data_IF_073245052513
#
_entry.id   IF_073245052513
#
_cell.length_a   1.000
_cell.length_b   1.000
_cell.length_c   1.000
_cell.angle_alpha   90.00
_cell.angle_beta   90.00
_cell.angle_gamma   90.00
#
_symmetry.space_group_name_H-M   'P 1'
#
loop_
_entity.id
_entity.type
_entity.pdbx_description
1 polymer ?
#
# COMPACT_ATOMS: atom_id res chain seq x y z
N UNK A 1 3.64 30.84 -25.08
CA UNK A 1 3.15 29.56 -24.46
C UNK A 1 4.81 30.08 -23.55
N UNK A 2 4.72 30.07 -22.41
CA UNK A 2 5.75 30.17 -21.51
C UNK A 2 6.53 29.26 -21.10
N UNK A 3 7.34 28.63 -21.21
CA UNK A 3 8.31 27.77 -20.85
C UNK A 3 7.90 26.99 -19.28
N UNK A 4 6.89 26.32 -19.24
CA UNK A 4 6.14 25.59 -18.02
C UNK A 4 7.86 24.42 -17.51
N UNK A 5 8.56 25.07 -16.50
CA UNK A 5 9.61 24.66 -16.31
C UNK A 5 9.61 23.84 -14.95
N UNK A 6 8.00 23.99 -14.17
CA UNK A 6 7.53 23.78 -12.69
C UNK A 6 7.62 22.02 -12.42
N UNK A 7 8.45 21.72 -12.00
CA UNK A 7 8.72 20.47 -11.94
C UNK A 7 8.44 19.85 -10.58
N UNK A 8 7.88 20.38 -9.41
CA UNK A 8 7.33 20.23 -8.52
C UNK A 8 6.14 21.08 -8.14
N UNK A 9 5.13 20.89 -7.54
CA UNK A 9 4.14 21.44 -7.31
C UNK A 9 3.51 20.71 -5.73
N UNK A 10 3.57 21.35 -4.63
CA UNK A 10 3.01 21.05 -3.05
C UNK A 10 2.21 21.98 -2.51
N UNK A 11 0.91 21.80 -2.32
CA UNK A 11 0.32 22.41 -1.64
C UNK A 11 -0.24 22.28 -0.32
N UNK A 12 -0.02 22.39 -0.01
CA UNK A 12 -0.54 22.24 1.80
C UNK A 12 -1.72 22.87 2.68
N UNK A 13 -2.02 22.40 3.14
CA UNK A 13 -2.83 23.24 4.40
C UNK A 13 -3.75 23.90 3.80
N UNK A 14 -4.24 24.19 2.82
CA UNK A 14 -4.98 25.13 2.06
C UNK A 14 -6.62 24.80 2.38
N UNK A 15 -7.04 25.06 3.28
CA UNK A 15 -8.45 24.52 3.70
C UNK A 15 -9.61 25.95 2.94
N UNK A 16 -9.57 26.56 2.47
CA UNK A 16 -10.31 27.12 1.72
C UNK A 16 -9.89 26.91 0.13
N UNK A 17 -9.20 26.74 -0.49
CA UNK A 17 -8.49 26.71 -2.11
C UNK A 17 -9.42 25.89 -2.59
N UNK A 18 -10.29 25.87 -3.57
CA UNK A 18 -11.15 25.15 -4.54
C UNK A 18 -10.59 24.61 -5.65
N UNK A 19 -9.71 25.66 -6.19
CA UNK A 19 -9.15 25.36 -7.57
C UNK A 19 -7.38 25.94 -7.10
N UNK A 20 -6.36 25.23 -8.06
CA UNK A 20 -5.39 25.62 -8.06
C UNK A 20 -5.25 26.56 -8.73
N UNK A 21 -5.44 26.55 -10.42
CA UNK A 21 -5.50 27.20 -11.29
C UNK A 21 -6.63 27.79 -11.66
N UNK A 22 -6.82 29.35 -11.77
CA UNK A 22 -7.89 29.67 -12.05
C UNK A 22 -8.57 29.78 -13.49
N UNK A 23 -9.80 29.62 -14.37
CA UNK A 23 -9.99 29.90 -15.66
C UNK A 23 -9.97 31.18 -15.76
N UNK A 24 -8.50 31.24 -17.17
CA UNK A 24 -8.99 32.44 -17.82
C UNK A 24 -10.20 32.61 -19.02
N UNK A 25 -10.38 33.88 -18.64
CA UNK A 25 -12.05 34.43 -19.05
C UNK A 25 -12.45 34.17 -20.28
N UNK A 26 -10.84 34.32 -21.30
CA UNK A 26 -11.34 34.53 -23.23
C UNK A 26 -10.89 33.20 -23.41
N UNK A 27 -11.19 32.32 -22.60
CA UNK A 27 -10.62 30.81 -23.54
C UNK A 27 -12.51 29.75 -23.58
N UNK A 28 -12.64 30.35 -24.94
CA UNK A 28 -13.81 29.97 -25.69
C UNK A 28 -14.27 28.49 -25.16
N UNK A 29 -15.35 28.28 -25.24
CA UNK A 29 -15.67 26.63 -24.50
C UNK A 29 -15.40 25.64 -25.86
N UNK A 30 -14.46 25.37 -25.92
CA UNK A 30 -13.94 23.93 -26.45
C UNK A 30 -14.42 22.66 -25.53
N UNK A 31 -15.20 22.16 -26.03
CA UNK A 31 -15.26 20.76 -25.69
C UNK A 31 -14.25 20.04 -25.87
N UNK A 32 -14.36 19.05 -24.57
CA UNK A 32 -13.36 17.62 -25.00
C UNK A 32 -11.71 18.50 -26.14
N UNK A 33 -10.88 19.16 -25.41
CA UNK A 33 -9.75 19.43 -25.77
C UNK A 33 -8.80 18.98 -25.02
N UNK A 34 -7.76 17.96 -25.14
CA UNK A 34 -6.67 18.28 -24.29
C UNK A 34 -5.85 19.56 -23.77
N UNK A 35 -5.40 19.09 -22.79
CA UNK A 35 -4.62 20.91 -22.41
C UNK A 35 -3.31 19.83 -21.27
N UNK A 36 -2.61 20.03 -21.86
CA UNK A 36 -1.30 19.81 -21.25
C UNK A 36 -1.05 20.83 -19.94
N UNK A 37 -1.31 21.09 -18.84
CA UNK A 37 -0.75 22.09 -18.00
C UNK A 37 0.87 21.12 -16.93
N UNK A 38 1.08 22.10 -16.84
CA UNK A 38 2.82 21.71 -15.47
C UNK A 38 3.22 20.30 -16.62
N UNK A 39 3.36 20.92 -17.42
CA UNK A 39 4.29 19.83 -18.80
C UNK A 39 5.68 19.25 -18.09
N UNK A 40 6.34 20.07 -17.40
CA UNK A 40 6.87 19.63 -16.62
C UNK A 40 7.32 19.26 -14.96
N UNK A 41 6.01 18.77 -14.72
CA UNK A 41 5.76 17.98 -13.60
C UNK A 41 6.00 16.93 -13.27
N UNK A 42 7.20 16.61 -12.55
CA UNK A 42 8.21 15.34 -11.33
C UNK A 42 6.83 15.00 -10.24
N UNK A 43 6.49 16.17 -9.70
CA UNK A 43 6.14 15.57 -8.29
C UNK A 43 4.78 16.66 -8.36
N UNK A 44 3.68 15.83 -7.85
CA UNK A 44 2.64 16.28 -6.84
C UNK A 44 2.11 16.65 -6.04
N UNK A 45 2.24 17.54 -5.10
CA UNK A 45 1.47 16.57 -3.52
C UNK A 45 0.34 17.59 -2.92
N UNK A 46 -0.62 17.15 -2.77
CA UNK A 46 -1.86 17.87 -2.21
C UNK A 46 -2.35 17.21 -0.78
N UNK A 47 -2.01 18.06 0.49
CA UNK A 47 -2.43 17.85 1.29
C UNK A 47 -3.45 18.46 2.04
N UNK A 48 -3.99 17.79 3.03
CA UNK A 48 -4.95 19.31 3.68
C UNK A 48 -5.60 19.70 3.17
N UNK A 49 -6.35 19.93 1.87
CA UNK A 49 -7.08 20.90 1.38
C UNK A 49 -8.47 19.99 0.98
N UNK A 50 -9.36 20.05 1.70
CA UNK A 50 -10.65 19.45 1.75
C UNK A 50 -11.86 20.09 1.12
N UNK A 51 -11.61 21.33 0.46
CA UNK A 51 -12.83 21.84 -0.19
C UNK A 51 -11.61 22.31 -1.92
N UNK A 52 -10.74 21.52 -2.27
CA UNK A 52 -10.22 21.63 -3.68
C UNK A 52 -10.55 20.77 -4.29
N UNK A 53 -11.78 20.87 -5.47
CA UNK A 53 -12.54 20.40 -5.94
C UNK A 53 -11.92 19.65 -7.44
N UNK A 54 -10.85 20.85 -8.11
CA UNK A 54 -10.16 20.34 -9.53
C UNK A 54 -8.87 21.01 -9.03
N UNK A 55 -7.95 20.84 -9.91
CA UNK A 55 -6.36 21.76 -10.39
C UNK A 55 -7.06 22.62 -11.09
N UNK A 56 -7.77 22.57 -12.14
CA UNK A 56 -8.03 23.33 -12.83
C UNK A 56 -9.67 23.27 -13.65
N UNK A 57 -10.54 24.56 -13.52
CA UNK A 57 -11.84 24.41 -14.05
C UNK A 57 -11.93 24.38 -15.03
N UNK A 58 -12.90 23.09 -15.92
CA UNK A 58 -13.00 22.79 -17.16
C UNK A 58 -13.56 21.61 -17.31
N UNK A 59 -14.23 21.61 -18.65
CA UNK A 59 -14.06 19.86 -19.15
C UNK A 59 -12.71 19.38 -20.12
N UNK A 60 -11.97 19.46 -19.03
CA UNK A 60 -10.69 18.86 -19.30
C UNK A 60 -10.01 17.80 -19.22
N UNK A 61 -9.51 16.88 -20.11
CA UNK A 61 -8.55 15.85 -19.44
C UNK A 61 -7.61 16.48 -19.52
N UNK A 62 -7.01 16.55 -18.13
CA UNK A 62 -5.25 16.87 -18.02
C UNK A 62 -4.67 15.60 -18.03
N UNK A 63 -3.16 16.53 -18.97
CA UNK A 63 -2.43 15.24 -18.87
C UNK A 63 -0.66 15.58 -18.37
N UNK A 64 -0.32 14.52 -17.50
CA UNK A 64 0.68 14.91 -16.81
C UNK A 64 1.88 13.91 -17.30
N UNK A 65 2.94 13.86 -19.05
CA UNK A 65 3.51 13.21 -19.12
C UNK A 65 4.69 13.44 -18.54
N UNK A 66 5.51 13.50 -17.53
CA UNK A 66 6.70 13.34 -16.64
C UNK A 66 6.15 13.18 -15.80
N UNK A 67 4.89 13.17 -14.81
CA UNK A 67 4.68 12.93 -13.31
C UNK A 67 5.38 11.28 -13.31
N UNK A 68 5.68 11.78 -12.15
CA UNK A 68 6.51 10.13 -10.93
C UNK A 68 6.31 10.16 -9.99
N UNK A 69 5.75 11.08 -9.16
CA UNK A 69 5.19 11.20 -7.93
C UNK A 69 4.08 12.17 -7.96
N UNK A 70 2.90 11.21 -7.33
CA UNK A 70 1.65 12.08 -6.74
C UNK A 70 1.58 11.66 -5.67
N UNK A 71 1.07 12.09 -4.64
CA UNK A 71 0.90 12.37 -3.30
C UNK A 71 -0.25 12.99 -2.97
N UNK A 72 -1.10 12.40 -2.34
CA UNK A 72 -2.58 12.97 -2.12
C UNK A 72 -2.99 12.54 -0.80
N UNK A 73 -3.14 13.39 -0.03
CA UNK A 73 -3.88 13.17 1.07
C UNK A 73 -5.06 14.12 1.68
N UNK A 74 -6.16 14.24 2.72
CA UNK A 74 -7.37 14.52 3.02
C UNK A 74 -7.44 16.19 2.43
N UNK A 75 -7.98 15.12 0.85
CA UNK A 75 -8.64 15.77 -0.51
C UNK A 75 -10.16 15.83 -1.21
N UNK A 76 -11.04 15.22 0.02
CA UNK A 76 -12.34 14.01 -0.56
C UNK A 76 -13.14 15.07 -0.88
N UNK A 77 -12.91 15.90 -1.77
CA UNK A 77 -13.41 16.41 -2.64
C UNK A 77 -13.23 16.93 -4.02
N UNK A 78 -11.73 16.25 -4.09
CA UNK A 78 -10.86 16.34 -5.24
C UNK A 78 -11.95 15.19 -6.29
N UNK A 79 -12.20 15.81 -7.47
CA UNK A 79 -12.42 15.14 -8.57
C UNK A 79 -11.26 15.30 -10.02
N UNK A 80 -10.95 13.97 -9.80
CA UNK A 80 -9.83 13.97 -10.92
C UNK A 80 -10.43 12.80 -12.11
N UNK A 81 -10.03 13.63 -12.75
CA UNK A 81 -10.27 13.20 -14.30
C UNK A 81 -12.07 12.68 -14.59
N UNK A 82 -12.62 13.11 -13.50
CA UNK A 82 -14.29 12.49 -13.83
C UNK A 82 -14.73 13.38 -14.94
N UNK A 83 -15.52 12.72 -16.16
CA UNK A 83 -15.26 13.31 -17.34
C UNK A 83 -16.72 14.43 -17.19
N UNK A 84 -17.66 14.81 -16.36
CA UNK A 84 -18.69 14.86 -15.79
C UNK A 84 -18.89 15.74 -14.94
N UNK A 85 -18.34 16.67 -15.55
CA UNK A 85 -18.50 18.11 -14.84
C UNK A 85 -20.20 18.71 -15.73
N UNK A 86 -21.19 17.95 -15.09
CA UNK A 86 -22.73 18.28 -15.87
C UNK A 86 -22.80 19.65 -15.10
N UNK A 87 -23.01 20.75 -15.91
CA UNK A 87 -23.50 22.11 -15.26
C UNK A 87 -24.81 21.90 -13.92
N UNK A 88 -24.30 22.21 -12.97
CA UNK A 88 -25.54 23.31 -12.35
C UNK A 88 -24.98 24.50 -11.43
N UNK A 89 -25.23 25.83 -11.74
CA UNK A 89 -24.98 26.72 -10.94
C UNK A 89 -26.28 26.91 -9.90
N UNK A 90 -25.80 26.68 -8.66
CA UNK A 90 -26.62 27.05 -7.69
C UNK A 90 -27.29 25.48 -6.96
N UNK A 91 -27.21 25.54 -5.76
CA UNK A 91 -28.34 24.51 -4.61
C UNK A 91 -28.02 23.20 -4.43
N UNK A 92 -27.67 23.04 -3.22
CA UNK A 92 -28.21 21.72 -2.37
C UNK A 92 -28.00 20.55 -3.09
N UNK A 93 -26.73 19.48 -2.65
CA UNK A 93 -26.98 17.85 -2.70
C UNK A 93 -26.39 17.44 -1.58
N UNK A 94 -27.49 17.33 -0.78
CA UNK A 94 -27.93 15.88 -0.06
C UNK A 94 -29.06 15.27 -1.04
N UNK A 95 -28.79 14.00 -1.41
CA UNK A 95 -29.41 13.31 -2.49
C UNK A 95 -29.44 13.08 -4.15
N UNK A 96 -28.48 12.15 -4.37
CA UNK A 96 -28.96 11.78 -5.35
C UNK A 96 -27.97 10.46 -5.75
N UNK A 97 -29.03 9.28 -5.12
CA UNK A 97 -28.15 7.86 -5.69
C UNK A 97 -28.76 7.59 -7.13
N UNK A 98 -28.36 8.16 -8.38
CA UNK A 98 -28.58 7.21 -9.35
C UNK A 98 -28.00 7.73 -9.95
N UNK A 99 -27.42 6.59 -10.68
CA UNK A 99 -26.46 6.59 -11.86
C UNK A 99 -27.80 6.68 -13.16
N UNK A 100 -26.90 7.33 -14.19
CA UNK A 100 -27.66 7.12 -15.54
C UNK A 100 -26.67 5.92 -16.10
N UNK A 101 -27.15 4.71 -15.95
CA UNK A 101 -26.72 3.63 -17.34
C UNK A 101 -27.46 3.65 -18.54
N UNK A 102 -26.42 4.13 -19.29
CA UNK A 102 -26.50 4.31 -20.30
C UNK A 102 -26.21 5.72 -21.50
N UNK A 103 -24.59 5.69 -21.14
CA UNK A 103 -23.30 6.13 -22.38
C UNK A 103 -21.75 5.56 -21.81
N UNK A 104 -21.99 4.35 -21.90
CA UNK A 104 -20.78 3.79 -22.04
C UNK A 104 -20.07 3.54 -23.44
N UNK A 105 -19.97 5.18 -24.17
CA UNK A 105 -18.96 5.17 -24.93
C UNK A 105 -17.49 5.12 -24.30
N UNK A 106 -16.83 4.32 -25.29
CA UNK A 106 -15.10 4.01 -24.32
C UNK A 106 -14.19 5.22 -24.40
N UNK A 107 -14.06 5.53 -23.09
CA UNK A 107 -13.04 6.14 -23.03
C UNK A 107 -11.85 5.35 -22.68
N UNK A 108 -11.85 3.63 -22.75
CA UNK A 108 -10.40 2.68 -23.00
C UNK A 108 -9.50 3.41 -23.61
N UNK A 109 -8.48 3.66 -23.03
CA UNK A 109 -6.98 4.12 -23.94
C UNK A 109 -6.01 5.20 -24.00
N UNK A 110 -6.60 6.33 -22.95
CA UNK A 110 -5.61 7.56 -22.82
C UNK A 110 -4.58 7.83 -21.64
N UNK A 111 -4.00 6.69 -21.46
CA UNK A 111 -2.95 7.12 -20.20
C UNK A 111 -2.45 9.18 -20.10
N UNK A 112 -3.18 8.95 -18.19
CA UNK A 112 -3.13 9.91 -18.40
C UNK A 112 -1.86 10.33 -17.21
N UNK A 113 -1.28 9.37 -16.75
CA UNK A 113 -0.16 9.57 -16.06
C UNK A 113 1.10 8.38 -16.42
N UNK A 114 1.66 8.47 -17.76
CA UNK A 114 2.36 7.19 -17.94
C UNK A 114 3.84 6.98 -17.67
N UNK A 115 4.25 7.49 -16.82
CA UNK A 115 5.20 7.38 -15.66
C UNK A 115 5.28 7.59 -14.62
N UNK A 116 3.82 7.70 -14.00
CA UNK A 116 4.01 7.40 -12.77
C UNK A 116 4.38 6.33 -12.18
N UNK A 117 5.23 6.52 -10.82
CA UNK A 117 5.88 5.22 -10.65
C UNK A 117 5.96 5.60 -8.61
N UNK A 118 5.38 6.49 -8.23
CA UNK A 118 4.79 6.46 -6.82
C UNK A 118 4.11 7.02 -6.34
N UNK A 119 3.10 6.44 -5.82
CA UNK A 119 1.52 6.81 -5.68
C UNK A 119 1.49 7.03 -4.47
N UNK A 120 1.07 7.75 -3.22
CA UNK A 120 0.92 8.34 -2.07
C UNK A 120 -0.42 8.63 -1.64
N UNK A 121 -1.62 8.20 -0.80
CA UNK A 121 -2.56 8.07 -0.83
C UNK A 121 -3.55 8.11 0.59
N UNK A 122 -4.07 8.65 0.89
CA UNK A 122 -5.38 8.66 2.18
C UNK A 122 -6.27 7.63 1.64
N UNK A 123 -7.12 7.16 2.49
CA UNK A 123 -8.19 6.39 2.79
C UNK A 123 -9.49 7.03 1.52
N UNK A 124 -9.70 8.17 1.77
CA UNK A 124 -10.23 9.04 0.87
C UNK A 124 -9.85 8.53 -0.57
N UNK A 125 -8.70 8.92 -0.86
CA UNK A 125 -8.00 9.37 -2.08
C UNK A 125 -8.28 7.87 -3.00
N UNK A 126 -8.22 6.60 -2.36
CA UNK A 126 -7.58 5.43 -2.26
C UNK A 126 -9.37 4.66 -2.61
N UNK A 127 -9.94 5.33 -1.60
CA UNK A 127 -11.83 5.12 -2.01
C UNK A 127 -12.28 5.93 -3.19
N UNK A 128 -11.80 7.38 -3.74
CA UNK A 128 -11.52 7.69 -5.22
C UNK A 128 -11.43 6.92 -6.45
N UNK A 129 -10.00 6.24 -6.41
CA UNK A 129 -9.34 5.27 -7.28
C UNK A 129 -10.72 4.36 -7.43
N UNK A 130 -11.31 3.18 -6.95
CA UNK A 130 -12.71 2.42 -6.23
C UNK A 130 -13.59 2.96 -7.29
N UNK A 131 -13.92 3.86 -6.81
CA UNK A 131 -15.28 4.59 -7.24
C UNK A 131 -14.63 5.10 -8.53
N UNK A 132 -14.06 5.06 -9.48
CA UNK A 132 -13.61 5.57 -10.89
C UNK A 132 -13.85 7.38 -10.76
N UNK A 133 -13.92 7.67 -9.80
CA UNK A 133 -13.42 9.35 -9.36
C UNK A 133 -12.07 9.69 -9.43
N UNK A 134 -11.14 9.16 -9.39
CA UNK A 134 -9.72 9.32 -9.73
C UNK A 134 -9.18 8.23 -10.98
N UNK A 135 -8.80 8.73 -12.20
CA UNK A 135 -8.63 7.95 -13.30
C UNK A 135 -6.46 8.35 -13.00
N UNK A 136 -6.04 6.81 -12.67
CA UNK A 136 -4.51 6.70 -12.32
C UNK A 136 -4.41 5.48 -13.54
N UNK A 137 -3.28 5.63 -13.98
CA UNK A 137 -2.32 4.42 -14.74
C UNK A 137 -1.75 3.90 -13.56
N UNK A 138 -2.46 2.49 -13.63
CA UNK A 138 -1.71 1.94 -12.42
C UNK A 138 -0.46 1.00 -12.77
N UNK A 139 0.53 1.60 -13.34
CA UNK A 139 1.70 0.92 -13.66
C UNK A 139 2.62 1.25 -12.51
N UNK A 140 3.19 0.85 -11.49
CA UNK A 140 3.23 1.68 -10.37
C UNK A 140 4.92 0.60 -9.65
N UNK A 141 6.31 1.29 -9.47
CA UNK A 141 7.07 0.95 -8.71
C UNK A 141 6.66 1.22 -7.19
N UNK A 142 6.02 1.80 -6.44
CA UNK A 142 5.45 1.98 -5.50
C UNK A 142 4.35 2.86 -4.97
N UNK A 143 3.48 2.03 -4.34
CA UNK A 143 2.04 2.03 -3.64
C UNK A 143 2.55 2.78 -1.82
N UNK A 144 2.39 3.86 -1.56
CA UNK A 144 1.98 3.92 -0.40
C UNK A 144 0.85 4.39 0.01
N UNK A 145 0.28 3.49 0.93
CA UNK A 145 -0.85 3.70 1.52
C UNK A 145 -0.87 4.61 3.48
N UNK A 146 -1.69 5.66 3.96
CA UNK A 146 -1.09 5.89 5.01
C UNK A 146 -2.74 6.91 5.40
N UNK A 147 -2.75 6.36 7.12
CA UNK A 147 -3.99 7.57 7.52
C UNK A 147 -5.36 6.74 7.59
N UNK A 148 -5.11 5.14 7.96
CA UNK A 148 -6.06 4.29 7.47
C UNK A 148 -6.60 4.33 8.82
N UNK A 149 -7.90 4.30 8.97
CA UNK A 149 -8.60 4.18 10.45
C UNK A 149 -8.51 2.33 10.71
N UNK A 150 -8.83 1.94 12.00
CA UNK A 150 -9.07 0.67 12.04
C UNK A 150 -10.43 -0.51 11.41
N UNK A 151 -10.77 0.78 10.88
CA UNK A 151 -12.08 0.03 10.43
C UNK A 151 -12.17 -0.17 8.58
N UNK A 152 -10.68 0.01 8.46
CA UNK A 152 -10.75 0.46 6.67
C UNK A 152 -9.78 -1.51 6.38
N UNK A 153 -10.29 -1.61 5.30
CA UNK A 153 -9.64 -2.87 4.21
C UNK A 153 -9.03 -2.27 3.27
N UNK A 154 -7.43 -3.01 3.46
CA UNK A 154 -6.43 -2.31 3.07
C UNK A 154 -6.49 -2.93 1.26
N UNK A 155 -7.04 -3.74 0.98
CA UNK A 155 -7.31 -4.51 -0.52
C UNK A 155 -8.58 -3.89 -1.59
N UNK A 156 -9.28 -2.82 -1.05
CA UNK A 156 -9.99 -2.99 -2.21
C UNK A 156 -10.04 -1.58 -3.19
N UNK A 157 -8.93 -0.63 -3.00
CA UNK A 157 -7.95 0.09 -3.28
C UNK A 157 -8.04 -0.21 -5.17
N UNK A 158 -7.13 -1.29 -5.60
CA UNK A 158 -6.54 -1.05 -6.98
C UNK A 158 -7.34 -2.74 -7.41
N UNK A 159 -8.59 -3.12 -6.86
CA UNK A 159 -8.92 -4.00 -7.00
C UNK A 159 -10.93 -4.48 -7.31
N UNK A 160 -11.07 -3.24 -8.01
CA UNK A 160 -12.75 -3.11 -8.37
C UNK A 160 -12.92 -2.68 -10.32
N UNK A 161 -11.49 -3.19 -10.70
CA UNK A 161 -12.25 -2.79 -12.46
C UNK A 161 -11.83 -3.52 -13.82
N UNK A 162 -12.43 -4.68 -14.11
CA UNK A 162 -12.11 -5.27 -14.79
C UNK A 162 -12.18 -4.90 -16.25
N UNK A 163 -12.04 -3.40 -16.39
CA UNK A 163 -11.69 -2.36 -17.54
C UNK A 163 -10.41 -2.45 -17.44
N UNK A 164 -9.65 -2.07 -16.33
CA UNK A 164 -8.27 -1.23 -16.36
C UNK A 164 -6.89 -2.91 -16.30
N UNK A 165 -6.32 -2.19 -17.02
CA UNK A 165 -4.95 -2.71 -17.02
C UNK A 165 -4.46 -3.39 -15.88
N UNK A 166 -3.96 -4.89 -16.08
CA UNK A 166 -3.41 -5.44 -14.25
C UNK A 166 -2.66 -4.46 -13.50
N UNK A 167 -2.57 -4.27 -12.43
CA UNK A 167 -1.56 -3.43 -11.57
C UNK A 167 -0.65 -4.19 -11.85
N UNK A 168 0.41 -3.24 -11.98
CA UNK A 168 1.80 -4.06 -11.58
C UNK A 168 2.65 -3.02 -10.28
N UNK A 169 2.13 -3.42 -8.99
CA UNK A 169 3.11 -2.89 -8.32
C UNK A 169 4.03 -3.60 -7.51
N UNK A 170 5.02 -3.18 -7.87
CA UNK A 170 6.25 -3.50 -7.55
C UNK A 170 6.71 -3.50 -5.34
N UNK A 171 6.65 -2.46 -5.22
CA UNK A 171 6.63 -2.02 -3.40
C UNK A 171 5.20 -1.45 -3.29
N UNK A 172 5.01 -1.93 -1.75
CA UNK A 172 3.64 -1.53 -0.78
C UNK A 172 4.05 -0.90 0.07
N UNK A 173 4.03 0.17 0.75
CA UNK A 173 4.15 0.83 1.89
C UNK A 173 2.98 0.98 2.78
N UNK A 174 2.83 0.53 3.83
CA UNK A 174 1.85 1.15 5.18
C UNK A 174 2.15 1.94 5.81
N UNK A 175 1.81 2.82 5.97
CA UNK A 175 2.19 4.38 6.88
C UNK A 175 1.20 4.63 8.14
N UNK A 176 1.32 5.34 9.51
CA UNK A 176 0.77 6.41 10.21
C UNK A 176 -0.57 5.44 10.08
N UNK A 177 -0.81 4.54 10.14
CA UNK A 177 -2.00 3.86 9.77
C UNK A 177 -2.38 3.21 11.21
N UNK A 178 -4.02 2.99 11.55
CA UNK A 178 -4.61 2.35 12.35
C UNK A 178 -5.07 0.54 12.87
N UNK A 179 -4.63 0.26 10.77
CA UNK A 179 -5.27 -0.97 10.67
C UNK A 179 -5.14 -2.32 11.70
N UNK A 180 -5.94 -2.93 12.19
CA UNK A 180 -5.79 -4.15 13.09
C UNK A 180 -5.25 -5.37 12.51
N UNK A 181 -5.87 -5.81 10.81
CA UNK A 181 -4.92 -6.86 9.88
C UNK A 181 -5.16 -5.80 8.57
N UNK A 182 -3.99 -6.29 8.15
CA UNK A 182 -3.43 -5.76 6.39
C UNK A 182 -4.28 -6.50 5.72
N UNK A 183 -3.90 -7.89 5.60
CA UNK A 183 -4.98 -8.94 4.84
C UNK A 183 -5.57 -9.72 5.20
N UNK A 184 -6.31 -9.94 4.83
CA UNK A 184 -7.74 -10.30 5.62
C UNK A 184 -8.34 -11.70 4.81
N UNK A 185 -8.33 -12.61 6.40
CA UNK A 185 -8.24 -13.89 6.48
C UNK A 185 -9.27 -14.37 5.03
N UNK A 186 -10.52 -13.82 4.99
CA UNK A 186 -11.32 -13.99 3.71
C UNK A 186 -10.78 -13.56 2.32
N UNK A 187 -10.32 -14.06 1.70
CA UNK A 187 -9.82 -13.70 0.20
C UNK A 187 -11.10 -12.97 -0.02
N UNK A 188 -10.62 -11.78 -0.89
CA UNK A 188 -11.72 -11.41 -1.63
C UNK A 188 -12.44 -12.10 -3.08
N UNK A 189 -13.89 -11.93 -3.14
CA UNK A 189 -14.10 -12.74 -3.89
C UNK A 189 -13.90 -12.23 -5.55
N UNK A 190 -12.53 -11.84 -5.82
CA UNK A 190 -12.15 -11.39 -6.84
C UNK A 190 -10.95 -11.49 -7.61
N UNK A 191 -10.40 -11.59 -8.74
CA UNK A 191 -9.16 -12.21 -9.02
C UNK A 191 -7.37 -11.96 -8.69
N UNK A 192 -7.60 -11.73 -7.38
CA UNK A 192 -6.24 -11.89 -6.62
C UNK A 192 -4.70 -12.68 -6.82
N UNK A 193 -4.86 -13.21 -7.40
CA UNK A 193 -3.49 -13.93 -7.97
C UNK A 193 -2.63 -13.35 -9.07
N UNK A 194 -3.82 -12.50 -9.63
CA UNK A 194 -3.05 -11.99 -10.98
C UNK A 194 -3.06 -10.13 -10.67
N UNK A 195 -3.64 -9.88 -9.44
CA UNK A 195 -3.66 -8.51 -8.94
C UNK A 195 -2.08 -8.01 -8.09
N UNK A 196 -1.86 -9.27 -7.26
CA UNK A 196 -0.49 -9.03 -6.74
C UNK A 196 0.58 -9.81 -6.94
N UNK A 197 0.35 -10.16 -8.36
CA UNK A 197 1.48 -11.12 -8.42
C UNK A 197 3.35 -10.51 -8.56
N UNK A 198 3.06 -9.56 -8.39
CA UNK A 198 4.61 -8.70 -8.63
C UNK A 198 5.19 -8.06 -7.34
N UNK A 199 4.58 -7.60 -6.20
CA UNK A 199 5.32 -6.90 -5.12
C UNK A 199 6.25 -7.77 -4.49
N UNK A 200 7.75 -7.26 -4.70
CA UNK A 200 8.75 -7.46 -3.81
C UNK A 200 9.24 -6.95 -2.74
N UNK A 201 8.36 -5.81 -2.22
CA UNK A 201 8.85 -4.94 -1.51
C UNK A 201 7.38 -4.40 -0.11
N UNK A 202 7.49 -5.12 0.75
CA UNK A 202 6.23 -4.41 1.89
C UNK A 202 7.05 -4.11 2.86
N UNK A 203 6.67 -2.67 3.17
CA UNK A 203 7.29 -1.91 4.44
C UNK A 203 5.52 -1.51 5.25
N UNK A 204 5.76 -2.18 6.40
CA UNK A 204 4.66 -1.65 7.41
C UNK A 204 5.56 -0.33 8.45
N UNK A 205 4.82 0.38 8.28
CA UNK A 205 5.43 1.70 9.93
C UNK A 205 4.76 2.49 10.60
N UNK A 206 5.11 2.60 11.74
CA UNK A 206 3.90 3.38 12.45
C UNK A 206 2.40 2.46 12.36
N UNK A 207 2.15 1.44 12.95
CA UNK A 207 0.96 0.82 13.07
C UNK A 207 0.64 0.49 14.11
N UNK A 208 0.27 1.26 15.21
CA UNK A 208 0.13 0.78 16.61
C UNK A 208 -1.14 -0.15 17.06
N UNK A 209 -1.83 -0.42 15.94
CA UNK A 209 -3.35 -0.85 16.48
C UNK A 209 -2.99 -2.57 15.37
N UNK A 210 -1.70 -2.19 14.64
CA UNK A 210 -1.44 -3.97 13.76
C UNK A 210 -1.86 -5.12 14.73
N UNK A 211 -2.30 -5.75 15.17
CA UNK A 211 -2.67 -7.20 15.86
C UNK A 211 -1.84 -8.04 14.76
N UNK A 212 -2.30 -8.42 13.33
CA UNK A 212 -2.08 -9.25 12.61
C UNK A 212 -1.26 -8.52 10.71
N UNK A 213 -0.49 -9.18 10.52
CA UNK A 213 -0.09 -8.87 8.57
C UNK A 213 -1.41 -9.75 7.97
N UNK A 214 -1.52 -11.38 8.47
CA UNK A 214 -2.20 -11.88 7.25
C UNK A 214 -1.45 -12.76 6.16
N UNK A 215 -0.22 -12.81 6.29
CA UNK A 215 0.40 -13.33 5.36
C UNK A 215 0.57 -15.09 5.43
N UNK A 216 -0.50 -15.62 6.42
CA UNK A 216 -0.16 -16.62 6.33
C UNK A 216 -1.24 -17.37 6.28
N UNK A 217 -2.27 -16.55 5.30
CA UNK A 217 -3.52 -17.29 4.46
C UNK A 217 -3.21 -17.69 2.96
N UNK A 218 -3.65 -18.32 3.01
CA UNK A 218 -2.71 -19.65 1.83
C UNK A 218 -2.76 -19.18 0.23
N UNK A 219 -4.24 -18.18 0.32
CA UNK A 219 -3.89 -17.11 -0.91
C UNK A 219 -3.03 -16.38 -1.16
N UNK A 220 -2.04 -15.93 -0.04
CA UNK A 220 -0.56 -15.24 -0.02
C UNK A 220 0.65 -15.74 -0.11
N UNK A 221 0.55 -16.67 -0.05
CA UNK A 221 1.80 -17.49 -1.16
C UNK A 221 2.29 -17.19 -2.51
N UNK A 222 1.78 -17.20 -3.49
CA UNK A 222 1.92 -16.31 -4.53
C UNK A 222 3.04 -14.69 -4.08
N UNK A 223 2.83 -13.83 -3.55
CA UNK A 223 3.24 -12.94 -2.66
C UNK A 223 4.17 -13.06 -2.23
N UNK A 224 4.41 -14.34 -1.23
CA UNK A 224 5.56 -14.53 -0.02
C UNK A 224 6.67 -15.06 -1.43
N UNK A 225 6.49 -15.50 -2.21
CA UNK A 225 7.42 -16.08 -3.14
C UNK A 225 8.13 -15.03 -4.02
N UNK A 226 7.46 -14.40 -4.07
CA UNK A 226 7.94 -12.86 -5.10
C UNK A 226 8.28 -12.15 -4.00
N UNK A 227 8.12 -11.63 -2.58
CA UNK A 227 8.57 -11.23 -1.32
C UNK A 227 10.65 -10.50 -1.52
N UNK A 228 11.03 -9.95 -1.99
CA UNK A 228 12.46 -9.47 -2.13
C UNK A 228 13.02 -8.67 -0.38
N UNK A 229 12.00 -7.60 -0.01
CA UNK A 229 12.19 -6.69 1.35
C UNK A 229 10.92 -6.70 1.82
N UNK A 230 11.09 -7.11 2.89
CA UNK A 230 10.53 -7.04 4.14
C UNK A 230 10.59 -5.86 5.47
N UNK A 231 10.27 -4.63 5.54
CA UNK A 231 10.39 -4.23 7.33
C UNK A 231 8.79 -3.70 7.81
N UNK A 232 9.41 -3.55 8.66
CA UNK A 232 8.27 -3.92 9.95
C UNK A 232 8.92 -3.13 11.11
N UNK A 233 8.20 -1.87 11.36
CA UNK A 233 9.17 -0.68 12.15
C UNK A 233 7.73 -0.12 12.87
N UNK A 234 7.80 0.27 14.33
CA UNK A 234 6.77 1.19 15.03
C UNK A 234 5.30 0.02 14.72
N UNK A 235 5.33 -0.85 14.99
CA UNK A 235 4.08 -2.04 15.14
C UNK A 235 3.73 -2.25 16.56
N UNK A 236 3.38 -1.28 17.45
CA UNK A 236 3.35 -2.03 18.71
C UNK A 236 2.22 -2.86 19.27
N UNK A 237 1.11 -3.30 18.99
CA UNK A 237 0.37 -4.23 18.93
C UNK A 237 0.41 -5.76 18.40
N UNK A 238 1.31 -5.50 17.49
CA UNK A 238 1.55 -7.05 16.54
C UNK A 238 2.17 -7.57 17.15
N UNK A 239 1.04 -8.97 17.14
CA UNK A 239 0.54 -10.41 17.82
C UNK A 239 -0.08 -11.45 17.28
N UNK A 240 0.46 -12.06 16.54
CA UNK A 240 -0.41 -13.53 15.89
C UNK A 240 -0.94 -13.56 16.75
N UNK A 241 -2.38 -13.73 16.64
CA UNK A 241 -4.13 -14.46 17.12
C UNK A 241 -4.33 -14.74 16.06
N UNK A 242 -4.60 -15.87 15.54
CA UNK A 242 -4.97 -16.85 14.16
C UNK A 242 -6.52 -16.94 14.99
N UNK A 243 -7.28 -16.41 13.95
CA UNK A 243 -8.73 -16.38 15.00
C UNK A 243 -9.55 -17.86 15.14
N UNK A 244 -8.63 -19.06 15.25
CA UNK A 244 -8.90 -20.66 15.36
C UNK A 244 -8.65 -20.78 16.43
N UNK A 245 -10.06 -21.71 17.15
CA UNK A 245 -10.69 -22.05 18.32
C UNK A 245 -9.61 -22.61 18.93
N UNK A 246 -8.28 -22.93 19.21
CA UNK A 246 -7.36 -23.77 19.92
C UNK A 246 -6.23 -22.81 20.01
N UNK A 247 -6.61 -22.31 21.94
CA UNK A 247 -6.18 -21.84 21.96
C UNK A 247 -5.55 -22.26 24.08
N UNK A 248 -3.99 -22.46 23.12
CA UNK A 248 -2.93 -22.98 24.26
C UNK A 248 -1.39 -22.39 24.94
N UNK A 249 -0.91 -21.78 23.89
CA UNK A 249 0.22 -20.85 23.94
C UNK A 249 0.29 -20.05 22.96
N UNK A 250 0.48 -18.53 24.45
CA UNK A 250 0.30 -17.17 24.03
C UNK A 250 1.83 -17.16 23.43
N UNK A 251 2.51 -17.07 22.28
CA UNK A 251 3.67 -17.08 21.78
C UNK A 251 3.61 -15.83 20.60
N UNK A 252 3.96 -14.89 20.79
CA UNK A 252 3.64 -13.06 20.04
C UNK A 252 5.17 -13.54 19.36
N UNK A 253 4.63 -14.22 17.89
CA UNK A 253 5.50 -14.56 16.52
C UNK A 253 5.31 -13.49 15.70
N UNK A 254 6.13 -13.58 14.96
CA UNK A 254 5.93 -12.52 13.07
C UNK A 254 5.44 -13.50 11.96
N UNK A 255 6.16 -14.76 12.32
CA UNK A 255 5.31 -15.74 11.23
C UNK A 255 5.62 -17.05 11.63
N UNK A 256 4.79 -18.26 11.23
CA UNK A 256 5.20 -19.03 10.63
C UNK A 256 6.04 -20.06 10.33
N UNK A 257 6.57 -20.94 11.12
CA UNK A 257 7.21 -22.10 10.08
C UNK A 257 7.32 -21.84 8.56
N UNK A 258 5.78 -22.74 8.91
CA UNK A 258 5.22 -22.61 6.72
C UNK A 258 5.28 -21.23 6.34
N UNK A 259 5.16 -20.20 6.23
CA UNK A 259 5.40 -18.88 6.06
C UNK A 259 6.85 -18.40 5.74
N UNK A 260 7.25 -18.74 6.79
CA UNK A 260 9.21 -18.75 6.89
C UNK A 260 9.61 -19.59 5.59
N UNK A 261 9.38 -20.76 5.26
CA UNK A 261 9.93 -21.72 3.67
C UNK A 261 9.32 -21.29 2.74
N UNK A 262 8.49 -20.11 2.91
CA UNK A 262 7.95 -19.32 1.54
C UNK A 262 8.55 -18.28 1.08
N UNK A 263 9.57 -17.59 2.16
CA UNK A 263 10.34 -16.39 2.22
C UNK A 263 11.84 -16.62 1.47
N UNK A 264 11.53 -17.89 0.41
CA UNK A 264 13.07 -18.28 0.12
C UNK A 264 14.15 -17.33 -0.95
N UNK A 265 13.29 -16.24 -1.37
CA UNK A 265 13.89 -14.88 -2.33
C UNK A 265 13.71 -14.09 -1.27
N UNK A 266 13.58 -14.11 0.17
CA UNK A 266 14.00 -12.69 0.70
C UNK A 266 15.11 -12.42 1.02
N UNK A 267 15.27 -10.89 0.25
CA UNK A 267 17.25 -10.47 0.36
C UNK A 267 16.99 -9.83 1.87
N UNK A 268 16.11 -8.99 2.32
CA UNK A 268 16.15 -8.23 3.62
C UNK A 268 15.46 -8.41 4.58
N UNK A 269 15.44 -8.44 5.47
CA UNK A 269 14.31 -8.20 7.13
C UNK A 269 15.23 -7.72 7.65
N UNK A 270 13.57 -6.02 7.99
CA UNK A 270 14.14 -5.48 9.45
C UNK A 270 13.17 -5.11 9.94
N UNK A 271 13.53 -5.76 11.05
CA UNK A 271 11.97 -5.53 11.86
C UNK A 271 12.57 -4.59 13.00
N UNK A 272 12.04 -3.87 13.58
CA UNK A 272 12.45 -2.76 14.43
C UNK A 272 11.40 -2.36 15.42
N UNK A 273 11.49 -1.78 16.75
CA UNK A 273 11.18 -1.03 17.51
C UNK A 273 8.97 -1.39 17.73
N UNK A 274 9.04 -2.83 17.49
CA UNK A 274 8.07 -3.51 18.08
C UNK A 274 7.94 -4.41 19.42
N UNK A 275 6.98 -3.93 20.15
CA UNK A 275 7.21 -4.26 21.68
C UNK A 275 6.59 -5.74 21.80
N UNK A 276 5.77 -6.30 21.27
CA UNK A 276 5.05 -6.90 21.54
C UNK A 276 5.45 -8.70 21.24
N UNK A 277 6.43 -8.50 20.29
CA UNK A 277 7.19 -9.49 19.63
C UNK A 277 8.58 -10.28 20.39
N UNK A 278 7.88 -11.67 20.47
CA UNK A 278 8.72 -12.67 21.78
C UNK A 278 9.57 -13.47 20.65
N UNK A 279 8.66 -13.76 19.56
CA UNK A 279 9.34 -14.85 18.16
C UNK A 279 9.62 -13.93 16.99
N UNK A 280 10.52 -14.46 16.23
CA UNK A 280 10.36 -14.21 14.54
C UNK A 280 9.56 -15.43 14.14
N UNK A 281 10.08 -16.39 14.26
CA UNK A 281 9.34 -17.46 13.62
C UNK A 281 8.69 -18.61 14.68
N UNK A 282 7.24 -18.86 14.71
CA UNK A 282 6.82 -20.13 15.48
C UNK A 282 6.99 -21.46 14.47
N UNK A 283 6.67 -22.56 15.91
CA UNK A 283 6.05 -23.63 15.43
C UNK A 283 5.35 -23.92 14.87
N UNK A 284 4.52 -24.95 13.97
CA UNK A 284 3.11 -25.42 13.86
C UNK A 284 3.44 -26.75 14.51
N UNK A 285 2.03 -26.99 14.99
CA UNK A 285 1.83 -28.17 15.29
C UNK A 285 1.34 -29.22 14.39
N UNK A 286 2.30 -29.83 13.83
CA UNK A 286 2.68 -31.29 12.78
C UNK A 286 3.76 -31.44 12.50
N UNK A 287 4.03 -30.61 12.39
CA UNK A 287 5.93 -30.36 12.01
C UNK A 287 6.39 -32.16 13.19
N UNK A 288 6.34 -33.06 12.20
CA UNK A 288 6.63 -34.44 12.72
C UNK A 288 7.97 -34.44 13.33
N UNK A 289 8.50 -35.35 13.93
CA UNK A 289 10.27 -35.96 14.39
C UNK A 289 11.31 -35.30 12.93
N UNK A 290 10.62 -35.61 11.59
CA UNK A 290 11.45 -35.07 10.37
C UNK A 290 12.27 -33.61 10.93
N UNK A 291 13.34 -33.46 10.85
CA UNK A 291 13.77 -32.61 10.60
C UNK A 291 13.61 -31.71 9.35
N UNK A 292 13.21 -30.61 9.38
CA UNK A 292 12.85 -30.34 7.93
C UNK A 292 13.58 -28.76 8.30
N UNK A 293 14.30 -28.73 7.31
CA UNK A 293 15.26 -27.43 7.60
C UNK A 293 14.62 -26.26 6.99
N UNK A 294 14.71 -25.19 7.45
CA UNK A 294 14.09 -23.84 6.95
C UNK A 294 15.54 -22.92 6.50
N UNK A 295 15.52 -23.17 4.69
CA UNK A 295 16.44 -22.25 3.98
C UNK A 295 16.17 -21.10 3.11
N UNK A 296 16.72 -19.77 3.65
CA UNK A 296 16.45 -18.48 3.70
C UNK A 296 17.66 -18.30 2.31
N UNK A 297 17.45 -19.28 1.15
CA UNK A 297 18.77 -18.66 0.35
C UNK A 297 18.92 -17.65 -0.13
N UNK A 298 18.40 -16.63 -0.23
CA UNK A 298 18.68 -15.66 -0.59
C UNK A 298 18.96 -14.23 0.37
N UNK A 299 18.42 -14.45 1.52
CA UNK A 299 18.45 -13.55 2.34
C UNK A 299 20.21 -13.09 2.81
N UNK A 300 20.51 -11.41 2.75
CA UNK A 300 21.63 -11.10 2.76
C UNK A 300 21.72 -10.05 4.25
N UNK A 301 20.80 -9.71 4.17
CA UNK A 301 20.65 -8.66 5.82
C UNK A 301 19.31 -8.97 6.50
N UNK A 302 20.11 -8.78 7.80
CA UNK A 302 19.04 -9.31 8.99
C UNK A 302 19.12 -8.31 10.30
N UNK A 303 18.13 -7.99 10.38
CA UNK A 303 18.08 -6.25 11.35
C UNK A 303 17.04 -6.65 12.30
N UNK A 304 17.26 -6.73 13.59
CA UNK A 304 16.35 -7.11 14.56
C UNK A 304 16.92 -5.87 15.46
N UNK A 305 15.61 -4.61 15.68
CA UNK A 305 16.36 -3.73 16.71
C UNK A 305 15.31 -3.27 17.65
N UNK A 306 15.67 -3.17 18.99
CA UNK A 306 14.72 -2.10 19.78
C UNK A 306 13.41 -3.22 19.77
N UNK A 307 13.54 -4.42 20.05
CA UNK A 307 12.39 -6.08 20.34
C UNK A 307 12.69 -6.33 22.23
N UNK A 308 11.94 -5.49 22.21
CA UNK A 308 11.74 -5.82 24.07
C UNK A 308 11.92 -7.22 24.58
N UNK A 309 10.63 -7.58 23.60
CA UNK A 309 9.74 -8.84 24.37
C UNK A 309 10.59 -9.72 23.81
N UNK A 310 11.49 -9.46 22.88
CA UNK A 310 11.84 -10.84 21.56
C UNK A 310 12.56 -11.66 22.71
N UNK A 311 12.82 -13.22 22.64
CA UNK A 311 13.20 -14.51 23.50
C UNK A 311 13.77 -15.20 22.77
N UNK A 312 13.63 -15.41 21.38
CA UNK A 312 14.08 -16.05 20.70
C UNK A 312 13.94 -15.82 18.94
N UNK A 313 14.96 -15.95 18.35
CA UNK A 313 14.21 -15.49 17.00
C UNK A 313 13.38 -16.91 15.99
N UNK A 314 13.84 -18.04 16.23
CA UNK A 314 13.28 -19.22 16.04
C UNK A 314 12.94 -20.36 17.41
N UNK A 315 12.15 -20.77 17.96
CA UNK A 315 12.13 -21.78 18.72
C UNK A 315 11.47 -23.40 18.63
N UNK A 316 11.73 -23.50 17.07
CA UNK A 316 11.53 -24.68 16.75
C UNK A 316 12.49 -25.82 16.51
N UNK A 317 11.82 -27.11 16.39
CA UNK A 317 13.08 -28.46 15.76
C UNK A 317 13.37 -28.01 14.84
N UNK A 318 13.80 -27.51 13.90
CA UNK A 318 13.40 -27.45 12.17
C UNK A 318 15.02 -26.85 12.14
N UNK A 319 16.03 -26.81 11.56
CA UNK A 319 17.19 -26.42 11.15
C UNK A 319 17.21 -25.07 9.97
N UNK A 320 17.64 -24.15 10.64
CA UNK A 320 17.62 -22.65 10.05
C UNK A 320 18.84 -22.72 9.06
N UNK A 321 18.98 -22.21 8.23
CA UNK A 321 20.56 -21.72 7.07
C UNK A 321 19.39 -20.43 6.22
N UNK A 322 21.14 -20.05 6.24
CA UNK A 322 21.07 -19.02 5.97
C UNK A 322 22.28 -18.32 4.88
N UNK A 323 22.64 -19.01 3.64
CA UNK A 323 23.65 -19.21 2.98
C UNK A 323 24.02 -18.44 2.27
N UNK A 324 23.19 -16.71 2.17
CA UNK A 324 23.66 -16.08 1.63
C UNK A 324 23.44 -14.78 2.70
N UNK A 325 23.69 -15.01 3.71
CA UNK A 325 23.52 -13.99 4.88
C UNK A 325 25.21 -13.08 5.07
N UNK A 326 24.75 -12.14 4.59
CA UNK A 326 26.41 -11.33 4.75
C UNK A 326 26.34 -10.20 6.26
N UNK A 327 25.17 -9.53 6.69
CA UNK A 327 24.48 -8.83 7.69
C UNK A 327 23.84 -9.29 8.60
N UNK A 328 24.26 -9.45 9.80
CA UNK A 328 23.13 -9.52 11.30
C UNK A 328 23.43 -8.37 12.04
N UNK A 329 22.43 -8.12 12.47
CA UNK A 329 22.38 -6.52 13.36
C UNK A 329 21.51 -6.76 14.11
N UNK A 330 22.01 -7.12 16.00
CA UNK A 330 20.77 -7.50 16.58
C UNK A 330 20.87 -5.99 17.82
N UNK A 331 20.00 -5.28 17.76
CA UNK A 331 20.48 -3.91 18.63
C UNK A 331 19.39 -3.88 19.64
N UNK A 332 19.93 -3.53 21.22
CA UNK A 332 18.64 -3.37 22.11
C UNK A 332 17.48 -4.79 22.33
N UNK A 333 17.78 -5.86 21.81
CA UNK A 333 16.85 -7.10 22.07
C UNK A 333 17.47 -7.59 23.21
N UNK A 334 17.06 -6.92 24.67
CA UNK A 334 17.46 -7.80 25.81
C UNK A 334 16.95 -8.83 26.35
N UNK A 335 15.72 -9.36 26.03
CA UNK A 335 15.16 -10.55 26.28
C UNK A 335 15.88 -11.79 25.74
N UNK A 336 16.70 -11.51 24.11
CA UNK A 336 17.00 -12.33 23.47
C UNK A 336 17.96 -13.23 24.02
N UNK A 337 17.33 -14.74 23.88
CA UNK A 337 18.54 -15.74 24.46
C UNK A 337 19.10 -16.75 23.62
N UNK A 338 18.47 -16.80 22.66
CA UNK A 338 18.77 -17.76 21.29
C UNK A 338 18.34 -17.46 20.09
N UNK A 339 19.13 -17.60 19.39
CA UNK A 339 19.25 -17.32 17.60
C UNK A 339 18.44 -18.40 16.96
N UNK A 340 18.72 -19.59 17.12
CA UNK A 340 18.20 -20.93 17.24
C UNK A 340 18.70 -21.85 18.28
N UNK A 341 17.75 -22.82 18.47
CA UNK A 341 17.83 -23.91 19.62
C UNK A 341 19.20 -24.83 18.31
N UNK A 342 20.25 -25.31 18.39
CA UNK A 342 21.01 -25.80 18.12
C UNK A 342 21.03 -27.22 19.16
N UNK A 343 20.41 -28.59 18.41
CA UNK A 343 20.47 -29.86 19.13
C UNK A 343 21.39 -30.47 18.72
#
# INVERSE_FOLDING_TARGET
MANDELRILEVENCVSLVEIVAKDEVATEEVNTERIIFQSLTLLRLWNLPKLRCIYPGMLILKWPKLQKLDVLHCEVLRFFATEFQNSPDSHLEDRNSFPTDQQESVSLRKVTPHLENLCLGKEEAMMITQGKLQIDLQLGLVKLQRFDESDVFLFVFVSNEAVPQPSIEKIEVVDSAFEEIFPSQMPDINFPQILSQPKGLKLQNLPQLNYIGLEHNWMNPILENLETLYVWECECLTILIPSIVRIHKLNYLFTSSTASNLGVLKEMHVSNCQSIKEIFETEEGDGPNVHMIIFEQLQVLTLSSLPALENFYSGSSTLNFPSLKQVAVNVCYRMKFFCIDY
#
